data_IF_788098004105
#
_entry.id   IF_788098004105
#
_cell.length_a   1.000
_cell.length_b   1.000
_cell.length_c   1.000
_cell.angle_alpha   90.00
_cell.angle_beta   90.00
_cell.angle_gamma   90.00
#
_symmetry.space_group_name_H-M   'P 1'
#
loop_
_entity.id
_entity.type
_entity.pdbx_description
1 polymer ?
#
# COMPACT_ATOMS: atom_id res chain seq x y z
N UNK A 1 -2.66 -46.71 7.33
CA UNK A 1 -3.92 -45.83 8.57
C UNK A 1 -3.82 -44.42 7.22
N UNK A 2 -4.93 -44.46 6.76
CA UNK A 2 -4.83 -43.24 5.89
C UNK A 2 -5.26 -42.14 6.44
N UNK A 3 -4.77 -41.27 6.61
CA UNK A 3 -5.41 -39.38 7.55
C UNK A 3 -6.47 -39.08 6.42
N UNK A 4 -7.72 -38.85 6.86
CA UNK A 4 -8.69 -38.42 6.21
C UNK A 4 -8.51 -36.64 6.19
N UNK A 5 -8.53 -35.80 5.18
CA UNK A 5 -8.50 -34.56 4.62
C UNK A 5 -10.16 -34.37 5.28
N UNK A 6 -10.40 -33.95 6.31
CA UNK A 6 -11.10 -33.44 6.52
C UNK A 6 -11.41 -32.42 7.86
N UNK A 7 -9.96 -32.04 8.36
CA UNK A 7 -9.50 -31.26 9.70
C UNK A 7 -9.74 -29.95 9.64
N UNK A 8 -9.54 -29.29 8.30
CA UNK A 8 -9.57 -28.00 7.76
C UNK A 8 -10.45 -26.77 8.26
N UNK A 9 -11.53 -27.63 8.51
CA UNK A 9 -12.03 -26.69 9.22
C UNK A 9 -12.37 -26.56 10.77
N UNK A 10 -11.95 -27.33 11.61
CA UNK A 10 -11.00 -27.08 12.81
C UNK A 10 -10.39 -25.91 13.25
N UNK A 11 -9.51 -25.47 12.12
CA UNK A 11 -8.20 -24.58 12.40
C UNK A 11 -8.93 -23.12 12.17
N UNK A 12 -9.84 -23.06 11.74
CA UNK A 12 -10.43 -21.75 10.79
C UNK A 12 -11.15 -21.48 12.48
N UNK A 13 -12.11 -22.21 13.29
CA UNK A 13 -12.87 -21.78 14.45
C UNK A 13 -12.47 -21.59 15.52
N UNK A 14 -10.56 -22.19 15.93
CA UNK A 14 -10.20 -21.62 17.25
C UNK A 14 -9.86 -20.21 17.06
N UNK A 15 -9.85 -19.17 15.79
CA UNK A 15 -8.95 -18.28 15.66
C UNK A 15 -10.05 -17.33 16.17
N UNK A 16 -11.27 -17.36 16.45
CA UNK A 16 -12.41 -16.37 17.29
C UNK A 16 -12.20 -16.23 18.79
N UNK A 17 -11.79 -17.22 19.20
CA UNK A 17 -11.59 -16.86 20.86
C UNK A 17 -10.48 -16.38 21.71
N UNK A 18 -9.41 -15.91 21.05
CA UNK A 18 -8.14 -14.97 21.45
C UNK A 18 -8.43 -13.45 21.10
N UNK A 19 -9.48 -13.00 21.76
CA UNK A 19 -9.52 -11.82 22.26
C UNK A 19 -8.78 -11.12 23.35
N UNK A 20 -7.53 -11.22 23.35
CA UNK A 20 -6.73 -10.68 24.69
C UNK A 20 -5.58 -9.44 24.22
N UNK A 21 -6.29 -8.14 24.32
CA UNK A 21 -5.76 -7.09 24.29
C UNK A 21 -4.54 -6.46 23.38
N UNK A 22 -4.93 -6.24 22.27
CA UNK A 22 -4.50 -5.35 21.32
C UNK A 22 -4.83 -3.77 21.47
N UNK A 23 -4.49 -3.11 21.59
CA UNK A 23 -5.08 -1.63 21.98
C UNK A 23 -5.97 -1.14 20.62
N UNK A 24 -7.21 -0.63 20.65
CA UNK A 24 -8.03 -0.19 19.36
C UNK A 24 -7.18 1.09 19.53
N UNK A 25 -6.11 1.09 18.10
CA UNK A 25 -5.96 2.45 17.82
C UNK A 25 -7.84 3.91 17.66
N UNK A 26 -8.25 4.82 18.11
CA UNK A 26 -9.13 5.84 18.05
C UNK A 26 -9.10 5.95 16.66
N UNK A 27 -10.28 5.03 16.14
CA UNK A 27 -9.79 5.49 14.39
C UNK A 27 -10.11 7.25 13.91
N UNK A 28 -8.96 8.04 13.71
CA UNK A 28 -8.97 9.50 13.23
C UNK A 28 -10.03 8.82 12.57
N UNK A 29 -11.39 9.73 12.38
CA UNK A 29 -12.42 10.29 11.11
C UNK A 29 -11.60 11.67 9.87
N UNK A 30 -11.32 10.55 8.72
CA UNK A 30 -10.67 11.84 7.85
C UNK A 30 -12.29 12.09 7.90
N UNK A 31 -12.18 13.15 7.53
CA UNK A 31 -13.23 14.33 7.05
C UNK A 31 -12.57 14.63 5.55
N UNK A 32 -13.71 15.12 4.76
CA UNK A 32 -13.14 15.18 3.43
C UNK A 32 -13.93 16.95 2.99
N UNK A 33 -12.95 17.83 3.04
CA UNK A 33 -13.25 19.16 2.78
C UNK A 33 -12.33 19.28 1.27
N UNK A 34 -13.01 19.68 0.25
CA UNK A 34 -12.42 19.76 -1.61
C UNK A 34 -12.04 21.37 -1.22
N UNK A 35 -11.18 21.29 -1.72
CA UNK A 35 -10.23 22.40 -2.16
C UNK A 35 -10.59 22.83 -3.42
N UNK A 36 -10.94 23.75 -4.45
CA UNK A 36 -11.65 23.59 -5.72
C UNK A 36 -10.31 23.84 -6.55
N UNK A 37 -8.86 24.28 -5.92
CA UNK A 37 -7.72 24.38 -6.57
C UNK A 37 -7.13 23.11 -6.31
N UNK A 38 -6.53 21.85 -5.37
CA UNK A 38 -6.17 21.33 -5.35
C UNK A 38 -6.85 19.79 -6.13
N UNK A 39 -8.65 20.15 -5.87
CA UNK A 39 -9.25 19.35 -7.20
C UNK A 39 -8.86 19.45 -8.11
N UNK A 40 -9.23 20.66 -8.76
CA UNK A 40 -8.25 21.09 -10.13
C UNK A 40 -7.04 20.38 -10.80
N UNK A 41 -5.97 20.19 -9.47
CA UNK A 41 -4.85 19.58 -9.77
C UNK A 41 -4.57 18.20 -10.04
N UNK A 42 -5.20 17.28 -9.21
CA UNK A 42 -5.40 16.14 -8.98
C UNK A 42 -6.37 15.39 -10.26
N UNK A 43 -7.45 16.33 -10.70
CA UNK A 43 -8.19 15.75 -11.79
C UNK A 43 -7.34 15.77 -13.18
N UNK A 44 -6.27 17.02 -13.38
CA UNK A 44 -5.80 17.04 -14.90
C UNK A 44 -5.04 16.09 -14.71
N UNK A 45 -4.17 15.81 -13.42
CA UNK A 45 -2.83 14.58 -13.54
C UNK A 45 -3.70 13.35 -13.78
N UNK A 46 -4.40 13.03 -13.22
CA UNK A 46 -5.15 12.06 -13.28
C UNK A 46 -5.88 11.42 -14.62
N UNK A 47 -6.47 12.48 -15.34
CA UNK A 47 -7.38 12.56 -16.22
C UNK A 47 -6.26 11.85 -17.39
N UNK A 48 -5.25 12.96 -17.58
CA UNK A 48 -4.19 12.45 -18.57
C UNK A 48 -3.31 11.70 -18.53
N UNK A 49 -3.31 10.90 -16.88
CA UNK A 49 -2.79 9.73 -17.12
C UNK A 49 -3.24 8.68 -17.26
N UNK A 50 -4.54 8.78 -16.74
CA UNK A 50 -5.70 7.77 -17.24
C UNK A 50 -5.53 7.44 -18.74
N UNK A 51 -5.99 8.98 -19.07
CA UNK A 51 -6.32 8.72 -21.33
C UNK A 51 -5.06 8.02 -21.77
N UNK A 52 -3.79 8.57 -21.48
CA UNK A 52 -2.22 8.14 -22.24
C UNK A 52 -2.52 6.90 -21.91
N UNK A 53 -2.74 5.62 -20.60
CA UNK A 53 -2.66 4.75 -20.41
C UNK A 53 -3.60 3.49 -21.07
N UNK A 54 -4.75 4.52 -21.36
CA UNK A 54 -5.93 4.15 -21.77
C UNK A 54 -6.45 2.67 -20.39
N UNK A 55 -6.28 3.27 -19.37
CA UNK A 55 -6.53 2.54 -18.39
C UNK A 55 -8.40 2.16 -18.26
N UNK A 56 -8.76 1.40 -17.31
CA UNK A 56 -10.07 1.44 -17.81
C UNK A 56 -10.57 2.57 -16.75
N UNK A 57 -9.92 2.84 -15.47
CA UNK A 57 -10.20 3.87 -14.55
C UNK A 57 -9.07 3.95 -14.06
N UNK A 58 -9.23 5.69 -13.39
CA UNK A 58 -8.14 6.39 -12.61
C UNK A 58 -8.85 7.23 -11.99
N UNK A 59 -8.16 6.88 -10.45
CA UNK A 59 -8.20 7.71 -8.88
C UNK A 59 -7.47 8.54 -8.74
N UNK A 60 -7.76 9.25 -8.20
CA UNK A 60 -6.41 10.09 -7.22
C UNK A 60 -7.60 10.63 -5.86
N UNK A 61 -7.00 10.72 -4.91
CA UNK A 61 -6.73 11.12 -3.41
C UNK A 61 -6.07 11.90 -2.99
N UNK A 62 -5.94 13.02 -2.37
CA UNK A 62 -5.46 14.09 -1.54
C UNK A 62 -5.87 14.34 -0.74
N UNK A 63 -5.15 13.70 0.59
CA UNK A 63 -4.85 14.46 1.67
C UNK A 63 -4.36 15.34 2.22
N UNK A 64 -5.10 15.86 2.84
CA UNK A 64 -4.05 17.02 3.93
C UNK A 64 -3.70 16.71 5.33
N UNK A 65 -2.67 16.99 5.26
CA UNK A 65 -2.34 15.49 6.63
C UNK A 65 -2.30 16.45 8.06
N UNK A 66 -2.41 18.18 7.73
CA UNK A 66 -2.48 18.66 8.83
C UNK A 66 -3.63 18.42 9.79
N UNK A 67 -4.66 18.65 9.02
CA UNK A 67 -5.99 18.53 9.00
C UNK A 67 -6.77 17.28 9.04
N UNK A 68 -6.19 16.30 8.67
CA UNK A 68 -6.56 15.05 8.67
C UNK A 68 -7.88 15.03 8.02
N UNK A 69 -7.61 15.55 6.60
CA UNK A 69 -8.99 15.91 5.57
C UNK A 69 -8.70 15.66 3.92
N UNK A 70 -9.66 15.09 3.18
CA UNK A 70 -9.45 14.78 1.95
C UNK A 70 -9.90 16.28 1.27
N UNK A 71 -8.95 16.92 0.65
CA UNK A 71 -9.14 17.85 0.65
C UNK A 71 -8.56 17.59 -1.23
N UNK A 72 -9.27 16.48 -1.88
CA UNK A 72 -9.15 16.51 -3.21
C UNK A 72 -9.34 15.14 -3.38
N UNK A 73 -10.46 14.86 -4.49
CA UNK A 73 -10.64 13.17 -4.73
C UNK A 73 -11.72 12.94 -5.77
N UNK A 74 -10.76 12.21 -6.89
CA UNK A 74 -10.96 12.53 -8.45
C UNK A 74 -11.23 11.18 -8.83
N UNK A 75 -12.37 10.74 -9.61
CA UNK A 75 -12.05 9.28 -10.50
C UNK A 75 -12.50 9.66 -12.12
N UNK A 76 -12.25 8.80 -12.74
CA UNK A 76 -12.49 8.88 -14.01
C UNK A 76 -13.36 8.14 -14.49
N UNK A 77 -14.06 7.37 -13.49
CA UNK A 77 -15.44 6.49 -13.66
C UNK A 77 -16.38 7.40 -12.67
N UNK A 78 -17.36 7.81 -13.05
CA UNK A 78 -18.54 8.73 -12.72
C UNK A 78 -19.64 7.83 -12.02
N UNK A 79 -19.81 6.17 -12.28
CA UNK A 79 -20.77 5.49 -11.26
C UNK A 79 -20.01 5.20 -10.19
N UNK A 80 -19.60 4.54 -10.07
CA UNK A 80 -18.84 3.70 -9.67
C UNK A 80 -17.76 4.76 -8.36
N UNK A 81 -18.04 4.81 -6.78
CA UNK A 81 -16.89 5.97 -6.04
C UNK A 81 -15.85 4.53 -5.69
N UNK A 82 -15.00 4.48 -6.19
CA UNK A 82 -13.62 3.72 -5.97
C UNK A 82 -12.99 4.19 -5.28
N UNK A 83 -13.07 5.51 -4.44
CA UNK A 83 -12.10 5.77 -3.14
C UNK A 83 -12.80 4.76 -2.05
N UNK A 84 -14.13 4.39 -1.76
CA UNK A 84 -14.60 3.90 -0.80
C UNK A 84 -15.05 2.47 -0.74
N UNK A 85 -14.36 1.56 -2.29
CA UNK A 85 -14.59 0.54 -2.97
C UNK A 85 -13.56 -0.24 -2.23
N UNK A 86 -13.89 -1.42 -1.62
CA UNK A 86 -12.64 -2.18 -1.32
C UNK A 86 -11.94 -2.75 -1.79
N UNK A 87 -10.50 -2.63 -2.64
CA UNK A 87 -9.91 -3.42 -3.45
C UNK A 87 -8.89 -4.00 -2.68
N UNK A 88 -8.41 -5.60 -3.73
CA UNK A 88 -6.58 -5.81 -2.96
C UNK A 88 -5.91 -4.84 -3.81
N UNK A 89 -5.05 -4.18 -3.14
CA UNK A 89 -3.90 -3.16 -3.21
C UNK A 89 -2.96 -3.68 -3.56
N UNK A 90 -2.15 -5.41 -3.21
CA UNK A 90 -1.37 -5.64 -3.65
C UNK A 90 -0.33 -5.07 -3.07
N UNK A 91 1.09 -4.55 -3.69
CA UNK A 91 2.26 -4.45 -2.82
C UNK A 91 2.39 -3.38 -1.92
N UNK A 92 1.46 -2.41 -2.32
CA UNK A 92 1.27 -1.29 -1.37
C UNK A 92 1.01 -1.49 0.32
N UNK A 93 1.06 -2.74 0.31
CA UNK A 93 0.45 -3.58 1.49
C UNK A 93 1.74 -3.74 2.05
N UNK A 94 2.68 -4.06 1.67
CA UNK A 94 4.62 -4.85 2.13
C UNK A 94 4.61 -3.95 3.60
N UNK A 95 4.70 -2.35 3.58
CA UNK A 95 4.99 -1.91 4.61
C UNK A 95 4.33 -2.07 6.05
N UNK A 96 2.88 -2.60 6.03
CA UNK A 96 2.20 -2.64 7.16
C UNK A 96 2.20 -4.40 7.81
N UNK A 97 2.74 -5.29 6.81
CA UNK A 97 3.04 -6.12 6.74
C UNK A 97 4.51 -6.62 7.29
N UNK A 98 5.63 -5.85 6.59
CA UNK A 98 6.97 -5.87 7.58
C UNK A 98 6.69 -5.32 9.15
N UNK A 99 5.84 -4.16 9.20
CA UNK A 99 5.67 -3.38 10.51
C UNK A 99 5.06 -4.66 11.25
N UNK A 100 3.81 -5.26 10.91
CA UNK A 100 3.35 -6.54 11.50
C UNK A 100 4.49 -8.22 12.23
N UNK A 101 5.21 -7.96 10.85
CA UNK A 101 6.15 -8.40 11.33
C UNK A 101 7.27 -8.48 12.40
N UNK A 102 8.04 -6.95 12.01
CA UNK A 102 8.46 -6.82 13.55
C UNK A 102 8.01 -6.53 14.83
N UNK A 103 6.48 -5.94 14.85
CA UNK A 103 5.75 -5.76 15.84
C UNK A 103 5.10 -7.61 16.94
N UNK A 104 5.96 -8.65 15.87
CA UNK A 104 5.76 -9.91 16.41
C UNK A 104 6.97 -10.13 17.48
N UNK A 105 7.59 -9.34 18.12
CA UNK A 105 8.92 -10.19 18.77
C UNK A 105 9.65 -10.88 18.80
N UNK A 106 9.19 -11.86 17.74
CA UNK A 106 9.88 -13.21 16.89
C UNK A 106 11.36 -12.84 15.82
N UNK A 107 11.39 -11.62 15.41
CA UNK A 107 12.36 -10.96 14.81
C UNK A 107 13.26 -9.80 15.39
N UNK A 108 14.18 -10.01 15.36
CA UNK A 108 15.21 -9.25 15.77
C UNK A 108 15.70 -8.14 14.89
N UNK A 109 15.67 -6.92 14.73
CA UNK A 109 16.03 -5.61 14.22
C UNK A 109 18.25 -5.90 13.59
N UNK A 110 18.49 -6.76 14.27
CA UNK A 110 19.93 -6.86 14.08
C UNK A 110 19.88 -8.25 12.96
N UNK A 111 18.90 -8.77 12.99
CA UNK A 111 18.45 -10.06 12.22
C UNK A 111 19.68 -9.64 10.65
N UNK A 112 20.97 -9.47 10.73
CA UNK A 112 22.07 -9.48 9.69
C UNK A 112 22.19 -11.09 9.11
N UNK A 113 21.68 -12.02 9.10
CA UNK A 113 21.25 -13.40 8.74
C UNK A 113 20.32 -13.06 7.06
N UNK A 114 19.65 -12.06 7.33
CA UNK A 114 18.72 -11.78 5.97
C UNK A 114 19.90 -11.01 5.24
N UNK A 115 19.88 -11.53 3.71
CA UNK A 115 20.75 -11.11 2.81
C UNK A 115 20.28 -9.71 2.43
N UNK A 116 18.90 -9.02 2.70
CA UNK A 116 18.39 -8.13 2.58
C UNK A 116 17.76 -7.10 3.26
N UNK A 117 17.86 -5.54 3.77
CA UNK A 117 17.95 -5.22 4.86
C UNK A 117 15.94 -4.58 4.68
N UNK A 118 15.23 -4.47 6.35
CA UNK A 118 13.82 -4.03 6.04
C UNK A 118 13.59 -2.79 4.75
N UNK A 119 14.75 -2.34 4.80
CA UNK A 119 14.32 -0.93 3.40
C UNK A 119 14.55 -1.47 2.51
N UNK A 120 15.80 -2.19 2.22
CA UNK A 120 15.30 -2.83 0.48
C UNK A 120 14.72 -3.74 -0.18
N UNK A 121 13.56 -4.19 1.15
CA UNK A 121 12.53 -5.03 1.23
C UNK A 121 11.52 -4.13 0.53
N UNK A 122 11.31 -2.86 0.84
CA UNK A 122 10.51 -2.15 0.94
C UNK A 122 10.99 -1.08 -0.42
N UNK A 123 12.20 -0.86 -0.77
CA UNK A 123 12.88 0.32 -1.69
C UNK A 123 12.83 -0.49 -3.23
N UNK A 124 12.63 -2.25 -3.47
CA UNK A 124 12.91 -3.10 -4.32
C UNK A 124 11.36 -3.61 -4.37
N UNK A 125 10.60 -3.45 -3.34
CA UNK A 125 8.98 -3.96 -3.99
C UNK A 125 9.05 -5.51 -3.43
N UNK A 126 10.09 -6.27 -2.86
CA UNK A 126 10.67 -7.24 -2.97
C UNK A 126 9.60 -8.40 -1.99
N UNK A 127 8.38 -9.28 -2.80
CA UNK A 127 7.51 -10.24 -2.35
C UNK A 127 8.48 -11.32 -1.73
N UNK A 128 9.39 -11.75 -2.40
CA UNK A 128 10.07 -12.97 -1.73
C UNK A 128 10.27 -13.15 -0.25
N UNK A 129 11.32 -11.99 -0.05
CA UNK A 129 11.81 -10.96 1.16
C UNK A 129 10.96 -10.90 2.24
N UNK A 130 9.77 -10.22 1.56
CA UNK A 130 8.63 -9.80 2.88
C UNK A 130 7.76 -11.47 3.07
N UNK A 131 7.68 -12.24 2.10
CA UNK A 131 7.13 -13.36 3.12
C UNK A 131 8.24 -14.05 3.94
N UNK A 132 9.35 -14.10 3.26
CA UNK A 132 10.07 -15.21 4.22
C UNK A 132 10.18 -14.35 5.43
N UNK A 133 10.06 -13.16 5.70
CA UNK A 133 9.99 -12.32 7.31
C UNK A 133 9.10 -12.59 7.68
N UNK A 134 7.88 -12.41 7.06
CA UNK A 134 6.43 -12.61 7.55
C UNK A 134 6.17 -14.46 8.04
N UNK A 135 6.57 -15.15 7.34
CA UNK A 135 6.50 -16.32 7.57
C UNK A 135 7.20 -16.85 8.76
N UNK A 136 8.67 -16.91 9.16
CA UNK A 136 9.03 -16.55 9.68
C UNK A 136 8.63 -15.94 11.31
N UNK A 137 8.08 -14.65 11.47
CA UNK A 137 7.14 -14.09 12.46
C UNK A 137 5.96 -14.54 12.42
N UNK A 138 5.49 -15.35 11.74
CA UNK A 138 3.87 -15.69 11.63
C UNK A 138 3.73 -17.46 11.58
N UNK A 139 4.39 -18.48 11.04
CA UNK A 139 4.54 -19.64 10.66
C UNK A 139 3.52 -20.41 10.93
N UNK A 140 3.22 -20.41 12.12
CA UNK A 140 1.68 -20.75 13.26
C UNK A 140 0.03 -20.15 12.95
N UNK A 141 0.39 -18.71 12.32
CA UNK A 141 -1.11 -18.09 12.42
C UNK A 141 -0.50 -16.76 11.32
N UNK A 142 -0.50 -17.18 10.25
CA UNK A 142 -0.27 -16.16 8.92
C UNK A 142 -1.28 -15.08 9.01
N UNK A 143 -2.83 -15.30 9.11
CA UNK A 143 -3.66 -14.13 10.07
C UNK A 143 -3.53 -13.02 10.47
N UNK A 144 -2.51 -13.29 11.23
CA UNK A 144 -2.62 -12.33 12.93
C UNK A 144 -1.98 -10.75 12.06
N UNK A 145 -1.16 -11.22 10.90
CA UNK A 145 -0.71 -10.33 9.95
C UNK A 145 -2.13 -8.71 9.44
N UNK A 146 -3.02 -9.66 9.32
CA UNK A 146 -4.51 -9.07 9.07
C UNK A 146 -4.58 -8.40 10.72
N UNK A 147 -5.00 -9.54 11.61
CA UNK A 147 -5.15 -8.43 12.98
C UNK A 147 -4.16 -7.45 13.20
N UNK A 148 -3.23 -7.73 13.09
CA UNK A 148 -2.51 -6.40 13.10
C UNK A 148 -2.93 -4.85 12.29
N UNK A 149 -3.03 -4.96 11.22
CA UNK A 149 -3.64 -3.84 10.27
C UNK A 149 -5.26 -3.69 10.78
N UNK A 150 -5.84 -4.67 10.77
CA UNK A 150 -7.42 -3.86 11.24
C UNK A 150 -7.51 -3.46 12.68
N UNK A 151 -6.17 -3.61 13.79
CA UNK A 151 -6.10 -2.98 15.07
C UNK A 151 -5.76 -1.64 14.82
N UNK A 152 -5.04 -1.35 13.52
CA UNK A 152 -5.23 0.15 14.00
C UNK A 152 -6.05 0.88 13.13
N UNK A 153 -7.38 0.17 12.90
CA UNK A 153 -8.66 0.83 13.36
C UNK A 153 -9.27 1.04 11.31
N UNK A 154 -8.47 0.10 10.42
CA UNK A 154 -9.20 -0.21 9.25
C UNK A 154 -10.48 -1.59 8.93
N UNK A 155 -10.84 -1.07 8.65
CA UNK A 155 -12.32 -2.12 8.16
C UNK A 155 -11.39 -3.30 6.86
N UNK A 156 -10.94 -4.09 7.04
CA UNK A 156 -10.43 -5.13 6.20
C UNK A 156 -11.34 -6.31 5.80
N UNK A 157 -11.88 -6.40 4.29
CA UNK A 157 -13.08 -7.40 3.88
C UNK A 157 -11.86 -8.68 3.54
N UNK A 158 -11.68 -9.91 4.50
CA UNK A 158 -11.22 -10.93 4.13
C UNK A 158 -11.86 -11.95 2.96
N UNK A 159 -11.82 -12.61 1.67
CA UNK A 159 -11.83 -13.50 1.53
C UNK A 159 -11.28 -14.56 1.31
N UNK A 160 -12.18 -15.50 2.59
CA UNK A 160 -11.12 -16.20 2.96
C UNK A 160 -11.69 -17.86 2.54
N UNK A 161 -13.04 -17.80 1.64
CA UNK A 161 -13.27 -18.50 -0.19
C UNK A 161 -11.82 -18.95 -0.61
N UNK A 162 -11.01 -17.70 -0.87
CA UNK A 162 -9.97 -17.78 -2.15
C UNK A 162 -8.96 -18.43 -1.72
N UNK A 163 -8.78 -18.43 0.03
CA UNK A 163 -7.83 -19.14 0.88
C UNK A 163 -7.47 -20.85 0.59
N UNK A 164 -7.36 -21.40 -0.49
CA UNK A 164 -7.27 -22.54 -0.97
C UNK A 164 -5.81 -23.67 -0.55
N UNK A 165 -4.54 -22.91 -0.46
CA UNK A 165 -3.60 -22.94 -0.39
C UNK A 165 -2.56 -22.57 0.14
N UNK A 166 -1.02 -22.96 0.92
CA UNK A 166 -0.20 -22.58 0.98
C UNK A 166 0.12 -21.63 0.39
N UNK A 167 0.17 -21.11 -0.94
CA UNK A 167 0.42 -20.03 -2.09
C UNK A 167 -0.61 -18.73 -1.93
N UNK A 168 -1.81 -19.20 -1.53
CA UNK A 168 -2.57 -18.22 -0.90
C UNK A 168 -2.44 -17.35 0.02
N UNK A 169 -2.02 -18.15 1.19
CA UNK A 169 -1.67 -18.21 2.70
C UNK A 169 -0.73 -16.70 2.24
N UNK A 170 0.76 -17.21 1.59
CA UNK A 170 1.88 -16.30 1.29
C UNK A 170 1.15 -15.18 0.10
N UNK A 171 0.18 -14.75 -0.11
CA UNK A 171 0.51 -14.10 -0.94
C UNK A 171 -0.67 -13.04 -0.09
N UNK A 172 -1.54 -13.37 1.31
CA UNK A 172 -1.85 -12.19 2.09
C UNK A 172 -0.34 -11.48 2.38
N UNK A 173 0.76 -11.91 2.44
CA UNK A 173 1.66 -10.98 3.11
C UNK A 173 2.40 -9.92 2.33
N UNK A 174 1.28 -9.63 0.85
CA UNK A 174 1.85 -8.83 -0.10
C UNK A 174 0.58 -8.07 -0.58
N UNK A 175 -0.49 -8.25 0.01
CA UNK A 175 -1.89 -7.59 -0.15
C UNK A 175 -2.80 -8.31 -1.14
N UNK A 176 -2.83 -9.55 -1.39
CA UNK A 176 -4.11 -10.34 -2.01
C UNK A 176 -4.78 -10.60 -1.21
N UNK A 177 -6.14 -11.14 -1.68
CA UNK A 177 -7.30 -12.29 -0.83
C UNK A 177 -7.94 -11.00 0.07
N UNK A 178 -7.62 -10.03 0.74
CA UNK A 178 -8.29 -9.21 1.34
C UNK A 178 -8.20 -8.03 0.93
N UNK A 179 -9.67 -7.23 1.14
CA UNK A 179 -9.75 -5.34 0.38
C UNK A 179 -9.89 -4.81 1.50
N UNK A 180 -9.19 -3.69 1.08
CA UNK A 180 -8.80 -2.42 1.37
C UNK A 180 -9.65 -1.37 1.01
N UNK A 181 -10.14 -0.42 1.68
CA UNK A 181 -10.84 0.86 1.26
C UNK A 181 -9.67 1.99 0.84
N UNK A 182 -9.66 2.47 -0.80
CA UNK A 182 -8.18 3.45 -0.98
C UNK A 182 -8.49 4.57 -0.01
N UNK A 183 -9.68 5.01 0.67
CA UNK A 183 -9.59 6.14 1.58
C UNK A 183 -9.28 5.30 3.01
N UNK A 184 -9.20 4.03 3.09
CA UNK A 184 -9.00 3.47 4.07
C UNK A 184 -7.18 3.87 4.66
N UNK A 185 -6.76 3.18 3.04
CA UNK A 185 -5.23 3.39 3.25
C UNK A 185 -4.49 4.42 3.37
N UNK A 186 -5.23 4.93 3.00
CA UNK A 186 -4.68 7.01 2.88
C UNK A 186 -4.92 6.97 4.68
N UNK A 187 -5.25 6.82 5.76
CA UNK A 187 -5.03 6.99 6.91
C UNK A 187 -4.51 6.36 7.64
N UNK A 188 -3.99 5.06 7.10
CA UNK A 188 -2.89 4.39 7.20
C UNK A 188 -1.63 4.57 7.07
N UNK A 189 -1.58 5.39 5.85
CA UNK A 189 -0.12 6.00 5.51
C UNK A 189 -0.03 6.81 6.03
N UNK A 190 -1.06 7.90 6.70
CA UNK A 190 -0.91 8.89 6.97
C UNK A 190 -0.30 9.39 8.32
N UNK A 191 -0.62 7.96 9.27
CA UNK A 191 -0.40 7.53 10.83
C UNK A 191 1.15 7.11 10.81
N UNK A 192 1.42 6.32 9.59
CA UNK A 192 2.58 5.86 9.82
C UNK A 192 4.05 7.24 9.24
N UNK A 193 3.51 8.14 8.31
CA UNK A 193 4.26 8.75 7.61
C UNK A 193 4.31 10.04 9.25
N UNK A 194 3.74 9.81 9.93
CA UNK A 194 3.13 10.60 11.48
C UNK A 194 4.33 10.06 12.54
N UNK A 195 4.27 8.72 12.53
CA UNK A 195 4.71 8.11 13.53
C UNK A 195 3.98 7.92 14.11
N UNK A 196 2.91 7.34 13.97
CA UNK A 196 1.50 7.79 15.27
C UNK A 196 0.86 6.52 15.27
N UNK A 197 1.60 5.18 14.28
CA UNK A 197 1.09 4.06 14.77
C UNK A 197 1.04 3.60 16.04
N UNK A 198 0.52 2.61 16.16
CA UNK A 198 0.57 2.20 18.27
C UNK A 198 1.52 0.78 17.70
N UNK A 199 2.59 1.27 17.65
CA UNK A 199 3.58 0.22 17.25
C UNK A 199 5.60 0.37 18.08
N UNK A 200 6.30 0.39 17.37
CA UNK A 200 7.88 0.45 18.06
C UNK A 200 8.23 1.14 16.97
N UNK A 201 8.12 2.70 17.53
CA UNK A 201 8.77 3.99 16.69
C UNK A 201 9.94 3.53 16.11
N UNK A 202 11.02 2.69 16.21
CA UNK A 202 12.24 2.35 15.30
C UNK A 202 11.60 1.52 14.25
N UNK A 203 10.56 0.55 14.28
CA UNK A 203 10.01 -0.20 13.47
C UNK A 203 9.12 0.37 12.06
N UNK A 204 8.49 1.74 12.54
CA UNK A 204 8.34 2.65 12.02
C UNK A 204 9.22 3.68 11.16
N UNK A 205 10.10 4.02 12.04
CA UNK A 205 11.16 4.49 10.86
C UNK A 205 12.00 3.92 9.88
N UNK A 206 12.33 2.69 10.44
CA UNK A 206 13.01 1.84 9.31
C UNK A 206 11.89 1.73 7.79
N UNK A 207 11.06 1.25 8.28
CA UNK A 207 9.67 1.35 7.27
C UNK A 207 10.02 2.95 6.40
N UNK A 208 9.75 3.84 7.13
CA UNK A 208 9.67 5.09 6.11
C UNK A 208 10.89 5.66 5.80
N UNK A 209 11.96 5.11 6.30
CA UNK A 209 13.24 5.41 5.63
C UNK A 209 13.09 4.35 4.09
N UNK A 210 12.37 3.25 3.78
CA UNK A 210 12.43 2.54 3.04
C UNK A 210 11.44 2.72 1.81
N UNK A 211 10.69 3.79 2.67
CA UNK A 211 9.46 4.78 1.80
C UNK A 211 10.22 5.31 0.97
N UNK A 212 11.68 6.34 1.52
CA UNK A 212 12.50 7.31 1.17
C UNK A 212 13.21 6.29 -0.18
N UNK A 213 13.70 5.30 0.59
CA UNK A 213 14.81 4.46 -0.54
C UNK A 213 13.76 4.17 -1.78
N UNK A 214 12.09 3.79 -1.71
CA UNK A 214 11.53 3.80 -3.21
C UNK A 214 11.33 4.34 -4.24
N UNK A 215 12.25 5.63 -3.88
CA UNK A 215 11.77 7.13 -4.73
C UNK A 215 12.98 7.59 -4.72
N UNK A 216 14.57 7.41 -3.70
CA UNK A 216 15.53 8.44 -3.96
C UNK A 216 16.90 7.28 -4.21
N UNK A 217 16.43 5.94 -4.02
CA UNK A 217 17.51 5.15 -3.79
C UNK A 217 17.81 4.66 -5.86
N UNK A 218 18.83 5.16 -6.31
CA UNK A 218 18.79 4.91 -7.64
C UNK A 218 18.97 3.46 -8.46
N UNK A 219 19.38 2.67 -7.20
CA UNK A 219 20.27 1.12 -7.55
C UNK A 219 18.83 0.49 -8.05
N UNK A 220 18.10 0.60 -6.87
CA UNK A 220 16.82 -0.19 -6.53
C UNK A 220 15.75 0.23 -6.18
N UNK A 221 15.03 1.51 -5.96
CA UNK A 221 13.84 1.99 -5.82
C UNK A 221 13.14 2.04 -6.95
N UNK A 222 11.87 1.46 -6.78
CA UNK A 222 11.07 0.78 -7.59
C UNK A 222 10.18 2.60 -8.02
N UNK A 223 10.43 3.68 -7.74
CA UNK A 223 9.82 4.65 -8.43
C UNK A 223 11.04 5.71 -7.80
N UNK A 224 12.13 5.56 -8.54
CA UNK A 224 13.53 6.82 -8.71
C UNK A 224 13.54 6.85 -9.83
N UNK A 225 14.49 6.27 -10.70
CA UNK A 225 14.80 7.00 -12.06
C UNK A 225 14.40 5.64 -12.95
N UNK A 226 14.40 5.68 -14.06
CA UNK A 226 14.25 4.64 -15.23
C UNK A 226 15.87 4.25 -15.94
N UNK A 227 15.98 3.61 -16.58
CA UNK A 227 17.42 2.71 -17.29
C UNK A 227 18.09 3.99 -18.03
N UNK A 228 17.12 5.30 -18.12
CA UNK A 228 17.56 6.27 -19.09
C UNK A 228 17.86 7.36 -18.23
N UNK A 229 17.74 7.55 -16.61
CA UNK A 229 18.12 8.52 -16.07
C UNK A 229 16.34 9.34 -15.57
N UNK A 230 15.54 8.88 -16.29
CA UNK A 230 14.33 10.15 -16.14
C UNK A 230 13.77 9.94 -14.55
N UNK A 231 13.38 11.06 -14.20
CA UNK A 231 12.52 10.69 -13.17
C UNK A 231 11.82 10.17 -12.89
N UNK A 232 11.05 9.44 -12.05
CA UNK A 232 9.65 9.09 -12.00
C UNK A 232 8.81 9.37 -10.99
N UNK A 233 9.28 9.43 -9.36
CA UNK A 233 8.50 10.12 -8.59
C UNK A 233 9.68 11.21 -7.82
N UNK A 234 10.91 11.39 -8.14
CA UNK A 234 11.65 11.70 -7.71
C UNK A 234 11.34 13.53 -8.04
N UNK A 235 11.64 14.40 -7.68
CA UNK A 235 11.25 15.85 -7.89
C UNK A 235 12.80 16.63 -6.94
N UNK A 236 12.90 17.60 -8.19
CA UNK A 236 13.82 18.53 -7.38
C UNK A 236 13.24 19.33 -6.87
N UNK A 237 12.04 19.85 -6.85
CA UNK A 237 11.16 20.67 -6.13
C UNK A 237 10.68 19.94 -4.69
N UNK A 238 10.32 19.16 -4.21
CA UNK A 238 9.65 18.39 -3.29
C UNK A 238 10.29 17.23 -2.98
N UNK A 239 10.88 17.03 -1.57
CA UNK A 239 10.79 15.71 -1.14
C UNK A 239 9.45 14.87 -0.96
N UNK A 240 9.73 13.99 -2.10
CA UNK A 240 8.41 12.68 -1.75
C UNK A 240 8.93 11.70 -1.11
N UNK A 241 8.46 10.94 -0.32
CA UNK A 241 8.49 9.72 0.00
C UNK A 241 6.97 8.48 0.12
N UNK A 242 7.38 7.36 -0.51
CA UNK A 242 6.21 6.77 -0.99
C UNK A 242 6.08 5.04 -1.57
N UNK A 243 5.43 4.32 -1.88
CA UNK A 243 5.04 3.13 -2.13
C UNK A 243 4.68 2.83 -3.26
N UNK A 244 5.12 1.94 -4.20
CA UNK A 244 4.72 1.54 -5.54
C UNK A 244 3.71 0.23 -5.38
N UNK A 245 2.39 0.38 -6.04
CA UNK A 245 1.95 -0.82 -5.91
C UNK A 245 1.72 -1.67 -6.94
N UNK A 246 1.05 -2.65 -7.14
CA UNK A 246 0.96 -3.38 -8.21
C UNK A 246 0.13 -5.10 -7.57
N UNK A 247 -0.82 -5.13 -8.68
CA UNK A 247 -1.96 -6.36 -7.99
C UNK A 247 -2.82 -6.95 -9.58
N UNK A 248 -2.59 -8.18 -9.59
CA UNK A 248 -3.66 -8.54 -10.36
C UNK A 248 -4.68 -8.72 -10.38
N UNK A 249 -5.33 -8.46 -11.22
CA UNK A 249 -7.20 -8.24 -10.93
C UNK A 249 -7.56 -9.47 -10.80
N UNK A 250 -8.38 -9.26 -10.06
CA UNK A 250 -9.70 -10.44 -9.83
C UNK A 250 -10.74 -10.34 -10.56
N UNK A 251 -11.01 -11.64 -11.85
CA UNK A 251 -11.99 -11.22 -12.87
C UNK A 251 -12.81 -12.51 -13.28
N UNK A 252 -13.75 -12.54 -13.42
CA UNK A 252 -14.62 -14.15 -13.51
C UNK A 252 -14.09 -15.60 -13.19
N UNK A 253 -13.80 -15.62 -11.70
CA UNK A 253 -13.30 -16.41 -10.68
C UNK A 253 -11.63 -16.59 -10.95
N UNK A 254 -11.15 -15.86 -11.26
CA UNK A 254 -9.37 -16.09 -11.64
C UNK A 254 -8.78 -14.91 -11.57
N UNK A 255 -7.37 -15.06 -11.26
CA UNK A 255 -6.60 -13.64 -11.32
C UNK A 255 -6.08 -13.80 -12.63
N UNK A 256 -6.26 -12.52 -13.56
CA UNK A 256 -5.70 -12.53 -14.87
C UNK A 256 -4.25 -11.85 -14.90
N UNK A 257 -3.17 -12.21 -15.58
CA UNK A 257 -1.82 -12.40 -15.82
C UNK A 257 -1.87 -10.86 -16.35
N UNK A 258 -2.92 -10.71 -17.14
CA UNK A 258 -2.26 -9.24 -18.00
C UNK A 258 -3.19 -8.33 -17.95
N UNK A 259 -3.96 -8.32 -17.07
CA UNK A 259 -4.62 -7.54 -15.92
C UNK A 259 -4.12 -6.79 -14.73
N UNK A 260 -3.98 -5.91 -14.78
CA UNK A 260 -2.95 -5.11 -12.95
C UNK A 260 -3.91 -3.96 -12.75
N UNK A 261 -3.69 -4.09 -11.59
CA UNK A 261 -4.04 -2.45 -11.03
C UNK A 261 -3.09 -1.95 -10.56
N UNK A 262 -2.13 -0.91 -11.23
CA UNK A 262 -0.83 0.25 -10.54
C UNK A 262 -1.52 0.58 -9.72
N UNK A 263 -0.52 1.20 -8.68
CA UNK A 263 -0.29 2.42 -7.47
C UNK A 263 0.95 3.46 -6.89
N UNK A 264 0.86 4.42 -6.89
CA UNK A 264 1.77 4.41 -5.69
C UNK A 264 1.01 5.52 -4.86
N UNK A 265 1.47 5.59 -4.11
CA UNK A 265 0.95 6.35 -2.02
C UNK A 265 2.51 7.52 -2.28
N UNK A 266 1.88 8.42 -2.12
CA UNK A 266 2.90 8.74 -1.19
C UNK A 266 2.80 10.73 -0.71
N UNK A 267 3.74 10.71 0.14
CA UNK A 267 3.56 12.11 1.33
C UNK A 267 4.48 13.04 1.21
N UNK A 268 4.77 14.04 0.67
CA UNK A 268 5.70 15.35 0.99
C UNK A 268 5.39 16.79 1.26
N UNK A 269 6.17 17.39 1.56
CA UNK A 269 7.35 17.28 2.14
C UNK A 269 7.65 16.07 2.58
N UNK A 270 8.83 15.12 2.58
CA UNK A 270 9.50 14.21 3.62
C UNK A 270 9.12 14.40 4.69
N UNK A 271 10.20 15.57 4.98
CA UNK A 271 10.74 15.86 6.06
C UNK A 271 9.38 16.28 7.52
N UNK A 272 8.30 16.83 6.18
CA UNK A 272 7.43 17.80 7.93
C UNK A 272 6.09 17.40 6.27
N UNK A 273 5.53 16.23 6.41
CA UNK A 273 4.28 16.01 5.65
C UNK A 273 3.67 16.94 6.04
N UNK A 274 2.92 17.27 4.71
CA UNK A 274 2.01 18.38 4.77
C UNK A 274 0.78 17.60 3.64
N UNK A 275 0.79 16.91 3.12
CA UNK A 275 0.21 16.20 1.72
C UNK A 275 0.39 14.58 1.75
N UNK A 276 -0.38 13.85 1.28
CA UNK A 276 -0.39 12.37 1.29
C UNK A 276 -1.23 12.14 0.19
N UNK A 277 -0.54 11.93 -1.02
CA UNK A 277 -1.60 11.52 -2.28
C UNK A 277 -1.57 9.80 -3.30
N UNK A 278 -2.73 9.87 -3.07
CA UNK A 278 -2.38 8.43 -3.78
C UNK A 278 -3.03 8.25 -5.05
N UNK A 279 -2.49 7.50 -6.28
CA UNK A 279 -3.12 7.35 -7.80
C UNK A 279 -2.62 5.78 -7.91
N UNK A 280 -3.91 5.57 -8.08
CA UNK A 280 -4.49 4.38 -8.92
C UNK A 280 -4.86 4.06 -10.59
N UNK A 281 -4.18 3.25 -11.03
CA UNK A 281 -4.90 2.76 -12.46
C UNK A 281 -5.51 1.57 -12.53
N UNK A 282 -6.64 1.54 -13.15
CA UNK A 282 -7.05 0.14 -12.97
C UNK A 282 -7.46 -0.68 -14.60
N UNK A 283 -6.33 -1.57 -14.81
CA UNK A 283 -6.14 -2.56 -16.11
C UNK A 283 -5.84 -1.34 -17.33
N UNK A 284 -4.72 -0.82 -17.29
CA UNK A 284 -4.27 0.14 -18.28
C UNK A 284 -3.65 -1.12 -18.89
N UNK A 285 -4.16 -0.49 -20.48
CA UNK A 285 -4.15 -1.27 -21.43
C UNK A 285 -2.52 -1.02 -22.39
N UNK A 286 -2.35 0.40 -22.39
CA UNK A 286 -1.22 0.59 -23.45
C UNK A 286 0.27 0.63 -22.94
N UNK A 287 0.50 -0.84 -23.23
CA UNK A 287 1.74 -0.93 -22.62
C UNK A 287 3.00 -0.26 -23.71
N UNK A 288 4.01 -0.07 -22.60
CA UNK A 288 4.73 -0.93 -21.19
C UNK A 288 4.05 0.18 -20.34
N UNK A 289 3.77 0.03 -18.78
CA UNK A 289 3.11 1.04 -18.03
C UNK A 289 3.83 0.24 -16.60
N UNK A 290 4.11 1.01 -15.84
CA UNK A 290 4.67 0.40 -14.77
C UNK A 290 4.33 1.50 -13.29
N UNK A 291 3.97 1.17 -12.13
CA UNK A 291 3.86 1.75 -11.05
C UNK A 291 4.24 3.16 -10.81
N UNK A 292 5.66 3.18 -11.04
CA UNK A 292 6.98 4.01 -10.30
C UNK A 292 6.92 4.94 -11.76
N UNK A 293 6.44 4.40 -12.75
CA UNK A 293 7.11 5.62 -13.94
C UNK A 293 5.32 6.18 -14.34
N UNK A 294 4.42 5.88 -14.06
CA UNK A 294 2.89 6.17 -14.35
C UNK A 294 2.59 6.63 -13.46
N UNK A 295 2.32 6.18 -12.04
CA UNK A 295 1.30 6.67 -10.83
C UNK A 295 2.22 7.62 -10.17
N UNK A 296 3.83 7.06 -9.46
CA UNK A 296 4.45 8.23 -9.29
C UNK A 296 4.53 9.30 -10.11
N UNK A 297 5.43 9.14 -11.50
CA UNK A 297 5.20 10.48 -12.09
C UNK A 297 3.94 11.55 -11.78
N UNK A 298 2.80 10.57 -12.41
CA UNK A 298 1.66 11.29 -11.64
C UNK A 298 1.64 12.28 -10.36
N UNK A 299 1.90 11.26 -9.16
CA UNK A 299 1.90 12.41 -8.13
C UNK A 299 2.97 12.93 -7.74
N UNK A 300 4.18 13.04 -8.59
CA UNK A 300 5.44 14.05 -8.53
C UNK A 300 5.03 15.29 -9.14
N UNK A 301 3.98 15.49 -10.47
CA UNK A 301 3.48 16.23 -11.14
C UNK A 301 2.39 16.97 -10.15
N UNK A 302 1.64 16.22 -9.50
CA UNK A 302 0.48 16.90 -8.66
C UNK A 302 1.50 17.52 -7.32
N UNK A 303 2.75 17.05 -6.94
CA UNK A 303 3.19 17.85 -5.73
C UNK A 303 4.19 18.75 -6.06
N UNK A 304 4.67 18.90 -6.99
CA UNK A 304 5.37 19.71 -8.05
C UNK A 304 4.39 20.70 -8.30
N UNK A 305 3.07 20.83 -8.48
CA UNK A 305 2.16 21.80 -8.66
C UNK A 305 1.82 22.54 -7.83
N UNK A 306 1.31 21.80 -6.79
CA UNK A 306 1.34 22.11 -5.48
C UNK A 306 2.42 22.96 -4.66
N UNK A 307 3.45 22.73 -4.84
CA UNK A 307 4.91 23.51 -4.37
C UNK A 307 4.80 24.65 -4.99
N UNK A 308 4.50 24.58 -5.96
CA UNK A 308 4.96 26.56 -7.03
C UNK A 308 3.69 27.27 -6.53
N UNK A 309 2.49 26.72 -5.84
CA UNK A 309 1.27 28.10 -5.26
C UNK A 309 1.37 28.20 -4.21
#
# INVERSE_FOLDING_TARGET
MKLSLKDSSILIVCVLLCNACIPKCPSSTTTITIDSTLQSIVQHHVSETTLRLQAEWGLGILLDMQNNSVCAIYCTDTIVNYAHEPLEMGTIMQPFTLLAALYSNNISYDATDTIMTIQDMIAMSSTNATCALASQAYANNPIKVLEFIQNTGTDIEIDTTAITSITDISSLYYGYHYNIAPIQLMSLYAELAKNQLECDTLAQQLICQGLHDVVWNDKIGTASITPWGTPKAQSSLVTIAGKTGSAQIYRDGKYHNNLHRISFIGYFPEDNPQYLCLVILNAPSKFPYDAGSDCGACVRKIAEEISTK
#
